data_IF_706742757183
#
_entry.id   IF_706742757183
#
_cell.length_a   1.000
_cell.length_b   1.000
_cell.length_c   1.000
_cell.angle_alpha   90.00
_cell.angle_beta   90.00
_cell.angle_gamma   90.00
#
_symmetry.space_group_name_H-M   'P 1'
#
loop_
_entity.id
_entity.type
_entity.pdbx_description
1 polymer ?
#
# COMPACT_ATOMS: atom_id res chain seq x y z
N UNK A 1 7.64 -29.14 23.71
CA UNK A 1 6.98 -29.89 25.34
C UNK A 1 8.35 -29.61 26.28
N UNK A 2 9.49 -30.54 26.50
CA UNK A 2 10.81 -30.57 26.91
C UNK A 2 11.60 -29.00 27.23
N UNK A 3 11.74 -28.47 26.52
CA UNK A 3 12.53 -27.02 26.87
C UNK A 3 11.38 -26.53 28.34
N UNK A 4 10.29 -26.09 27.71
CA UNK A 4 9.40 -25.50 28.89
C UNK A 4 9.48 -25.62 30.04
N UNK A 5 9.44 -27.36 30.11
CA UNK A 5 9.63 -28.09 31.69
C UNK A 5 11.30 -27.53 32.19
N UNK A 6 12.10 -27.41 31.69
CA UNK A 6 13.45 -27.21 32.00
C UNK A 6 13.57 -25.71 32.84
N UNK A 7 13.06 -24.80 32.70
CA UNK A 7 13.15 -23.46 32.85
C UNK A 7 12.18 -23.77 34.61
N UNK A 8 11.02 -23.86 34.31
CA UNK A 8 10.86 -24.80 35.44
C UNK A 8 11.33 -25.18 36.85
N UNK A 9 11.97 -26.15 36.22
CA UNK A 9 12.79 -26.97 37.09
C UNK A 9 14.25 -26.21 37.86
N UNK A 10 14.25 -25.51 36.78
CA UNK A 10 15.86 -24.43 37.12
C UNK A 10 15.54 -23.13 38.27
N UNK A 11 14.25 -23.07 38.68
CA UNK A 11 14.36 -21.62 39.38
C UNK A 11 13.97 -22.33 40.73
N UNK A 12 13.68 -23.54 41.30
CA UNK A 12 12.92 -24.37 42.43
C UNK A 12 14.32 -23.31 43.26
N UNK A 13 13.57 -22.68 43.94
CA UNK A 13 14.90 -22.44 45.31
C UNK A 13 15.37 -21.01 44.09
N UNK A 14 15.29 -20.32 43.75
CA UNK A 14 15.65 -18.64 43.48
C UNK A 14 14.81 -17.92 44.31
N UNK A 15 15.48 -16.76 44.53
CA UNK A 15 14.65 -15.69 45.50
C UNK A 15 13.47 -15.09 44.71
N UNK A 16 12.18 -14.86 45.44
CA UNK A 16 10.68 -14.28 44.66
C UNK A 16 11.09 -13.68 43.69
N UNK A 17 11.86 -12.37 43.49
CA UNK A 17 12.27 -11.16 42.39
C UNK A 17 13.02 -11.70 41.70
N UNK A 18 13.74 -13.14 41.38
CA UNK A 18 14.30 -13.79 40.24
C UNK A 18 13.09 -14.51 38.89
N UNK A 19 12.61 -15.10 40.07
CA UNK A 19 11.68 -15.68 39.84
C UNK A 19 10.67 -15.05 39.04
N UNK A 20 10.15 -13.99 39.44
CA UNK A 20 8.76 -13.06 38.74
C UNK A 20 9.65 -12.89 37.60
N UNK A 21 10.93 -12.11 37.51
CA UNK A 21 12.00 -11.67 36.50
C UNK A 21 11.61 -12.97 35.19
N UNK A 22 12.07 -13.92 35.70
CA UNK A 22 12.51 -14.99 34.76
C UNK A 22 11.00 -15.19 34.05
N UNK A 23 9.98 -15.55 34.81
CA UNK A 23 8.62 -15.61 34.51
C UNK A 23 8.06 -14.48 33.07
N UNK A 24 8.49 -13.28 33.39
CA UNK A 24 8.16 -12.07 32.74
C UNK A 24 8.89 -12.31 31.43
N UNK A 25 9.96 -12.33 31.70
CA UNK A 25 10.69 -12.81 30.36
C UNK A 25 10.51 -14.08 29.66
N UNK A 26 10.14 -15.10 30.08
CA UNK A 26 9.55 -16.59 29.10
C UNK A 26 8.05 -16.03 28.65
N UNK A 27 7.38 -15.39 29.65
CA UNK A 27 5.97 -15.00 28.93
C UNK A 27 6.08 -13.61 27.33
N UNK A 28 7.21 -13.23 27.73
CA UNK A 28 7.48 -12.12 26.50
C UNK A 28 8.37 -12.82 25.49
N UNK A 29 8.94 -13.82 25.53
CA UNK A 29 9.68 -14.99 24.70
C UNK A 29 8.51 -15.93 23.97
N UNK A 30 7.76 -16.01 24.59
CA UNK A 30 6.63 -17.51 23.95
C UNK A 30 5.51 -16.32 23.56
N UNK A 31 5.23 -14.87 23.92
CA UNK A 31 4.75 -13.90 22.81
C UNK A 31 5.35 -13.93 21.53
N UNK A 32 6.45 -13.07 21.84
CA UNK A 32 7.46 -13.32 20.92
C UNK A 32 7.70 -14.36 19.25
N UNK A 33 7.50 -15.57 19.91
CA UNK A 33 7.45 -16.46 19.56
C UNK A 33 5.81 -17.01 18.47
N UNK A 34 5.24 -16.43 18.76
CA UNK A 34 3.69 -16.78 18.44
C UNK A 34 2.78 -17.81 19.07
N UNK A 35 3.58 -18.72 20.46
CA UNK A 35 3.08 -19.10 21.27
C UNK A 35 2.10 -18.56 22.40
N UNK A 36 1.23 -17.79 22.10
CA UNK A 36 0.32 -17.40 22.94
C UNK A 36 -0.69 -17.94 23.96
N UNK A 37 -0.66 -19.04 23.34
CA UNK A 37 -1.97 -19.65 24.71
C UNK A 37 -0.92 -19.94 25.78
N UNK A 38 0.41 -20.72 25.70
CA UNK A 38 1.61 -20.45 26.71
C UNK A 38 2.20 -19.86 27.25
N UNK A 39 2.05 -18.16 26.20
CA UNK A 39 2.77 -17.10 26.90
C UNK A 39 1.58 -16.98 27.92
N UNK A 40 0.64 -16.62 27.65
CA UNK A 40 -0.99 -16.33 28.90
C UNK A 40 -0.82 -17.52 29.57
N UNK A 41 -0.87 -18.52 29.49
CA UNK A 41 -0.48 -19.75 31.14
C UNK A 41 0.57 -18.65 31.91
N UNK A 42 1.73 -18.57 31.64
CA UNK A 42 2.92 -18.27 32.20
C UNK A 42 3.13 -16.75 32.76
N UNK A 43 1.82 -15.71 32.17
CA UNK A 43 1.60 -14.44 32.94
C UNK A 43 0.74 -14.59 33.41
N UNK A 44 -0.69 -15.28 33.34
CA UNK A 44 -1.71 -15.47 34.36
C UNK A 44 -1.16 -16.15 35.28
N UNK A 45 -0.34 -17.13 35.50
CA UNK A 45 0.44 -17.79 37.15
C UNK A 45 1.49 -16.65 37.53
N UNK A 46 2.07 -16.04 36.17
CA UNK A 46 2.73 -14.30 37.13
C UNK A 46 2.01 -13.67 38.02
N UNK A 47 1.26 -13.00 37.43
CA UNK A 47 0.08 -12.03 38.11
C UNK A 47 -0.28 -13.16 39.21
N UNK A 48 -0.62 -14.26 39.34
CA UNK A 48 -1.33 -14.60 40.76
C UNK A 48 -0.57 -14.67 41.79
N UNK A 49 0.87 -15.41 41.44
CA UNK A 49 1.58 -15.75 42.17
C UNK A 49 2.28 -14.49 42.58
N UNK A 50 2.43 -13.18 41.98
CA UNK A 50 3.13 -12.64 42.45
C UNK A 50 2.41 -10.92 42.17
N UNK A 51 1.32 -10.63 42.65
CA UNK A 51 0.29 -9.91 42.74
C UNK A 51 1.07 -8.51 43.15
N UNK A 52 1.47 -8.09 43.84
CA UNK A 52 2.68 -6.95 44.56
C UNK A 52 3.96 -6.53 43.94
N UNK A 53 4.43 -7.69 42.73
CA UNK A 53 5.53 -7.28 42.14
C UNK A 53 5.58 -6.52 40.80
N UNK A 54 6.38 -5.83 40.58
CA UNK A 54 6.48 -5.01 39.46
C UNK A 54 5.88 -5.95 37.89
N UNK A 55 6.61 -7.23 37.86
CA UNK A 55 6.56 -8.11 37.15
C UNK A 55 5.09 -8.83 37.12
N UNK A 56 4.59 -9.26 38.39
CA UNK A 56 3.04 -9.10 38.25
C UNK A 56 2.36 -8.33 37.44
N UNK A 57 2.04 -7.14 38.02
CA UNK A 57 1.74 -6.19 37.07
C UNK A 57 1.79 -6.19 36.01
N UNK A 58 2.91 -6.11 35.26
CA UNK A 58 3.24 -5.83 33.66
C UNK A 58 2.98 -7.41 33.50
N UNK A 59 2.72 -8.72 33.75
CA UNK A 59 1.86 -9.50 33.33
C UNK A 59 0.42 -9.14 33.23
N UNK A 60 -0.52 -8.56 34.07
CA UNK A 60 -1.50 -8.11 33.85
C UNK A 60 -1.54 -7.42 33.12
N UNK A 61 -0.84 -6.41 32.87
CA UNK A 61 -0.82 -5.86 31.69
C UNK A 61 -0.81 -6.27 29.92
N UNK A 62 0.32 -7.53 30.38
CA UNK A 62 0.01 -8.21 28.65
C UNK A 62 -0.72 -9.22 28.33
N UNK A 63 -2.07 -9.63 29.91
CA UNK A 63 -2.72 -9.96 29.48
C UNK A 63 -4.03 -9.39 29.07
N UNK A 64 -4.41 -8.33 29.80
CA UNK A 64 -5.06 -6.93 29.82
C UNK A 64 -6.03 -7.22 28.08
N UNK A 65 -7.40 -7.57 27.43
CA UNK A 65 -8.14 -7.20 26.92
C UNK A 65 -7.66 -5.89 26.23
N UNK A 66 -8.13 -6.01 24.67
CA UNK A 66 -8.10 -4.74 23.86
C UNK A 66 -6.67 -4.02 23.66
N UNK A 67 -5.87 -4.82 23.86
CA UNK A 67 -4.75 -4.31 23.42
C UNK A 67 -4.00 -4.80 22.67
N UNK A 68 -2.76 -3.64 22.41
CA UNK A 68 -1.93 -4.04 21.51
C UNK A 68 -0.93 -4.57 22.04
N UNK A 69 -0.38 -5.81 20.68
CA UNK A 69 0.29 -6.80 21.69
C UNK A 69 1.45 -6.78 20.87
N UNK A 70 1.94 -6.11 19.60
CA UNK A 70 2.96 -6.51 18.60
C UNK A 70 2.74 -5.41 17.14
N UNK A 71 3.87 -5.30 16.31
CA UNK A 71 3.90 -5.70 14.86
C UNK A 71 4.74 -6.03 14.24
N UNK A 72 4.80 -7.18 13.37
CA UNK A 72 5.61 -7.94 12.54
C UNK A 72 5.05 -7.43 11.08
N UNK A 73 6.31 -7.29 10.64
CA UNK A 73 6.42 -7.08 9.23
C UNK A 73 6.51 -8.59 8.58
N UNK A 74 5.38 -9.06 7.89
CA UNK A 74 5.11 -9.63 6.83
C UNK A 74 6.01 -9.61 5.57
N UNK A 75 5.80 -8.64 4.89
CA UNK A 75 7.05 -8.06 3.59
C UNK A 75 7.33 -6.71 4.16
N UNK A 76 8.53 -7.01 3.60
CA UNK A 76 9.79 -5.52 3.31
C UNK A 76 10.16 -5.49 2.32
N UNK A 77 9.85 -4.48 1.16
CA UNK A 77 10.36 -4.17 0.23
C UNK A 77 11.22 -2.88 -0.25
N UNK A 78 11.05 -2.11 0.94
CA UNK A 78 12.11 -0.59 1.01
C UNK A 78 11.93 0.09 2.44
N UNK A 79 12.47 0.90 2.48
CA UNK A 79 12.54 1.97 3.42
C UNK A 79 10.84 2.69 3.33
N UNK A 80 9.93 2.95 4.30
CA UNK A 80 8.37 3.76 4.21
C UNK A 80 8.44 4.98 3.68
N UNK A 81 9.10 5.43 3.82
CA UNK A 81 9.54 6.80 3.09
C UNK A 81 8.77 7.30 1.35
N UNK A 82 9.00 5.62 0.79
CA UNK A 82 8.65 5.76 -0.67
C UNK A 82 8.23 4.16 -1.00
N UNK A 83 7.50 3.63 0.04
CA UNK A 83 6.51 2.47 0.34
C UNK A 83 5.28 3.02 0.46
N UNK A 84 4.47 1.88 -0.02
CA UNK A 84 2.86 1.57 0.60
C UNK A 84 3.00 0.93 1.88
N UNK A 85 2.64 1.15 3.05
CA UNK A 85 2.68 0.89 4.31
C UNK A 85 1.61 0.54 4.46
N UNK A 86 1.35 -1.13 4.25
CA UNK A 86 -0.42 -1.42 4.87
C UNK A 86 0.08 -2.33 5.91
N UNK A 87 -0.85 -1.87 6.79
CA UNK A 87 -1.13 -2.92 8.38
C UNK A 87 -2.20 -3.93 7.90
N UNK A 88 -2.55 -5.34 8.72
CA UNK A 88 -3.12 -5.81 8.97
C UNK A 88 -3.78 -6.08 10.41
N UNK A 89 -4.46 -5.80 11.03
CA UNK A 89 -4.97 -5.45 12.02
C UNK A 89 -5.97 -6.56 12.69
N UNK A 90 -5.95 -7.11 13.80
CA UNK A 90 -6.35 -8.44 14.45
C UNK A 90 -7.60 -7.69 14.91
N UNK A 91 -9.26 -7.95 14.82
CA UNK A 91 -10.41 -7.93 15.58
C UNK A 91 -11.19 -9.00 16.21
N UNK A 92 -11.47 -8.81 17.31
CA UNK A 92 -12.24 -10.26 18.12
C UNK A 92 -11.41 -11.52 18.24
N UNK A 93 -9.93 -11.26 17.88
CA UNK A 93 -8.84 -12.21 18.43
C UNK A 93 -8.83 -12.00 19.51
N UNK A 94 -9.06 -12.88 20.75
CA UNK A 94 -8.50 -13.24 22.15
C UNK A 94 -6.70 -13.19 22.21
N UNK A 95 -6.50 -12.89 23.29
CA UNK A 95 -4.96 -13.35 23.47
C UNK A 95 -4.06 -15.02 22.91
N UNK A 96 -4.95 -15.82 23.29
CA UNK A 96 -4.78 -16.92 23.21
C UNK A 96 -4.98 -17.47 22.14
N UNK A 97 -5.84 -16.69 20.53
CA UNK A 97 -6.28 -17.20 19.58
C UNK A 97 -5.34 -15.99 18.63
N UNK A 98 -4.77 -15.27 19.35
CA UNK A 98 -3.86 -14.53 17.66
C UNK A 98 -3.13 -15.40 16.85
N UNK A 99 -2.95 -16.96 17.43
CA UNK A 99 -1.93 -17.87 15.68
C UNK A 99 -2.76 -17.60 14.81
N UNK A 100 -4.58 -17.73 15.52
CA UNK A 100 -5.71 -18.05 14.25
C UNK A 100 -5.24 -16.51 13.26
N UNK A 101 -5.15 -15.45 13.96
CA UNK A 101 -4.72 -14.28 13.47
C UNK A 101 -3.66 -14.19 12.35
N UNK A 102 -2.68 -14.85 13.22
CA UNK A 102 -1.19 -14.78 12.17
C UNK A 102 -1.77 -15.34 11.19
N UNK A 103 -2.78 -16.58 11.24
CA UNK A 103 -2.80 -17.08 9.32
C UNK A 103 -3.87 -16.69 8.54
N UNK A 104 -4.80 -15.75 8.98
CA UNK A 104 -5.43 -14.98 8.63
C UNK A 104 -4.44 -14.17 7.74
N UNK A 105 -3.51 -13.26 8.52
CA UNK A 105 -2.89 -12.39 8.30
C UNK A 105 -2.01 -12.63 7.18
N UNK A 106 -1.59 -13.75 7.42
CA UNK A 106 -0.89 -14.43 5.75
C UNK A 106 -1.65 -14.97 4.64
N UNK A 107 -3.02 -15.08 5.17
CA UNK A 107 -4.04 -15.24 3.90
C UNK A 107 -4.23 -13.93 2.93
N UNK A 108 -4.67 -12.69 3.99
CA UNK A 108 -4.75 -11.82 3.36
C UNK A 108 -3.81 -11.47 2.67
N UNK A 109 -2.34 -11.17 2.94
CA UNK A 109 -1.11 -11.04 2.35
C UNK A 109 -1.26 -11.78 0.55
N UNK A 110 -1.16 -12.84 0.97
CA UNK A 110 -1.37 -13.89 -0.16
C UNK A 110 -2.47 -13.99 -0.99
N UNK A 111 -3.58 -13.25 -0.86
CA UNK A 111 -4.93 -13.11 -1.74
C UNK A 111 -4.39 -11.59 -2.49
N UNK A 112 -4.04 -10.75 -1.76
CA UNK A 112 -3.57 -9.47 -2.17
C UNK A 112 -2.42 -9.46 -3.44
N UNK A 113 -1.36 -10.70 -3.24
CA UNK A 113 -0.04 -10.34 -3.75
C UNK A 113 -0.37 -11.65 -5.65
N UNK A 114 -1.77 -12.33 -5.26
CA UNK A 114 -2.28 -12.76 -6.33
C UNK A 114 -2.97 -11.95 -7.35
N UNK A 115 -3.18 -10.64 -7.08
CA UNK A 115 -3.90 -9.76 -8.37
C UNK A 115 -2.88 -9.47 -8.70
N UNK A 116 -2.66 -9.34 -10.71
CA UNK A 116 -1.73 -9.02 -11.70
C UNK A 116 -1.40 -7.78 -10.86
N UNK A 117 -1.93 -6.57 -10.63
CA UNK A 117 -1.42 -5.27 -10.23
C UNK A 117 -0.41 -5.12 -9.10
N UNK A 118 -0.98 -5.71 -7.92
CA UNK A 118 -0.40 -5.99 -6.49
C UNK A 118 0.99 -7.25 -6.80
N UNK A 119 1.03 -7.59 -7.76
CA UNK A 119 1.98 -9.22 -8.42
C UNK A 119 2.89 -8.30 -8.76
N UNK A 120 2.61 -7.10 -10.00
CA UNK A 120 3.42 -5.88 -10.41
C UNK A 120 4.32 -5.21 -10.31
N UNK A 121 3.56 -4.71 -8.82
CA UNK A 121 4.47 -3.64 -7.97
C UNK A 121 4.21 -4.17 -6.34
N UNK A 122 4.78 -5.88 -6.16
CA UNK A 122 4.76 -6.27 -5.34
C UNK A 122 6.01 -5.08 -3.66
N UNK A 123 7.26 -5.21 -4.97
CA UNK A 123 7.96 -4.59 -4.52
C UNK A 123 8.16 -2.83 -4.13
N UNK A 124 6.95 -2.63 -4.00
CA UNK A 124 5.99 -1.08 -3.54
C UNK A 124 5.29 -1.08 -2.10
N UNK A 125 5.12 -2.32 -1.94
CA UNK A 125 5.08 -2.57 -0.84
C UNK A 125 5.39 -2.88 0.45
N UNK A 126 5.15 -2.64 1.71
CA UNK A 126 5.71 -3.12 2.99
C UNK A 126 4.23 -3.34 3.25
N UNK A 127 4.68 -4.85 4.00
CA UNK A 127 3.04 -5.47 4.59
C UNK A 127 3.53 -5.86 6.16
N UNK A 128 2.57 -5.29 7.02
CA UNK A 128 2.85 -5.28 8.49
C UNK A 128 1.46 -6.05 9.13
N UNK A 129 2.08 -7.10 9.76
CA UNK A 129 0.75 -7.96 10.96
C UNK A 129 0.86 -7.22 12.27
N UNK A 130 -0.29 -6.53 12.80
CA UNK A 130 -0.94 -5.90 14.03
C UNK A 130 -1.71 -6.51 14.89
N UNK A 131 -1.00 -6.79 15.60
CA UNK A 131 -1.47 -8.24 16.79
C UNK A 131 -2.14 -7.56 17.90
N UNK A 132 -3.67 -7.24 18.03
CA UNK A 132 -4.51 -6.46 18.60
C UNK A 132 -5.66 -7.97 19.76
N UNK A 133 -5.21 -7.84 21.46
CA UNK A 133 -6.43 -8.69 21.52
C UNK A 133 -7.29 -8.13 22.03
N UNK A 134 -8.44 -9.21 21.69
CA UNK A 134 -9.61 -8.34 22.36
C UNK A 134 -10.15 -8.78 23.11
N UNK A 135 -10.95 -8.56 24.01
CA UNK A 135 -11.86 -9.46 25.31
C UNK A 135 -12.55 -10.42 24.69
N UNK A 136 -13.34 -9.91 23.83
CA UNK A 136 -14.78 -10.73 22.91
C UNK A 136 -14.28 -11.11 21.54
N UNK A 137 -14.61 -12.36 21.24
CA UNK A 137 -14.91 -12.87 19.82
C UNK A 137 -15.75 -12.59 19.11
N UNK A 138 -16.67 -12.00 19.32
CA UNK A 138 -18.17 -11.87 18.77
C UNK A 138 -18.54 -10.28 18.16
N UNK A 139 -19.18 -10.22 16.97
CA UNK A 139 -19.38 -8.93 16.40
C UNK A 139 -20.66 -8.27 17.36
N UNK A 140 -20.67 -6.96 17.78
CA UNK A 140 -21.51 -6.35 18.64
C UNK A 140 -22.65 -5.72 17.78
N UNK A 141 -23.98 -6.91 17.49
CA UNK A 141 -25.27 -6.41 16.78
C UNK A 141 -26.79 -5.78 17.61
N UNK A 142 -27.02 -5.19 17.21
CA UNK A 142 -28.49 -4.10 17.63
C UNK A 142 -28.90 -4.75 19.10
N UNK A 143 -29.13 -6.13 19.42
CA UNK A 143 -29.22 -6.84 20.29
C UNK A 143 -27.98 -7.29 21.51
N UNK A 144 -27.32 -7.20 20.93
CA UNK A 144 -26.09 -7.73 21.95
C UNK A 144 -24.96 -6.78 21.88
N UNK A 145 -24.44 -6.63 22.65
CA UNK A 145 -23.03 -5.40 22.69
C UNK A 145 -21.70 -6.44 22.95
N UNK A 146 -20.43 -6.56 22.32
CA UNK A 146 -19.36 -7.11 23.05
C UNK A 146 -18.32 -6.01 22.95
N UNK A 147 -17.59 -6.59 23.77
CA UNK A 147 -16.36 -5.89 23.90
C UNK A 147 -15.14 -6.28 23.07
N UNK A 148 -14.89 -5.60 21.76
CA UNK A 148 -14.23 -5.99 20.89
C UNK A 148 -13.15 -4.41 20.71
N UNK A 149 -11.89 -4.93 20.70
CA UNK A 149 -10.70 -3.85 20.11
C UNK A 149 -10.62 -3.07 19.60
N UNK A 150 -11.05 -3.23 18.31
CA UNK A 150 -11.49 -2.12 17.33
C UNK A 150 -13.06 -1.87 17.05
N UNK A 151 -13.72 -2.69 17.97
CA UNK A 151 -15.16 -2.22 18.41
C UNK A 151 -15.92 -2.79 16.85
N UNK A 152 -15.89 -4.05 16.76
CA UNK A 152 -16.46 -4.91 15.50
C UNK A 152 -18.18 -4.88 16.08
N UNK A 153 -19.22 -4.14 14.78
CA UNK A 153 -20.41 -4.24 14.56
C UNK A 153 -20.72 -4.34 13.21
N UNK A 154 -22.04 -5.24 13.31
CA UNK A 154 -23.30 -5.63 12.05
C UNK A 154 -23.69 -4.02 11.78
N UNK A 155 -23.35 -3.28 10.23
CA UNK A 155 -24.58 -2.43 9.73
C UNK A 155 -25.82 -2.67 9.36
N UNK A 156 -26.66 -1.67 10.39
CA UNK A 156 -28.47 -1.92 10.67
C UNK A 156 -28.82 -1.78 9.25
N UNK A 157 -28.32 -1.54 8.41
CA UNK A 157 -28.89 -1.19 6.97
C UNK A 157 -28.60 -2.63 6.29
N UNK A 158 -27.49 -3.31 6.61
CA UNK A 158 -26.94 -4.63 5.43
C UNK A 158 -26.35 -5.42 6.57
N UNK A 159 -27.70 -6.20 7.29
CA UNK A 159 -26.88 -6.90 8.53
C UNK A 159 -25.90 -8.27 8.47
N UNK A 160 -24.90 -8.92 7.54
CA UNK A 160 -24.39 -9.59 7.12
C UNK A 160 -22.95 -8.54 7.04
N UNK A 161 -23.09 -7.36 6.48
CA UNK A 161 -21.78 -6.41 7.02
C UNK A 161 -21.20 -6.32 8.11
N UNK A 162 -20.09 -6.23 8.39
CA UNK A 162 -19.09 -5.77 9.66
C UNK A 162 -18.59 -4.41 9.33
N UNK A 163 -18.90 -3.28 10.06
CA UNK A 163 -17.96 -2.31 10.71
C UNK A 163 -16.68 -2.39 11.30
N UNK A 164 -16.31 -1.78 11.81
CA UNK A 164 -15.39 -1.32 13.03
C UNK A 164 -15.68 0.12 12.96
N UNK A 165 -14.89 0.54 14.47
CA UNK A 165 -14.67 1.80 15.18
C UNK A 165 -13.63 2.64 14.27
N UNK A 166 -13.87 3.29 13.25
CA UNK A 166 -12.48 3.82 12.32
C UNK A 166 -11.49 4.53 13.16
N UNK A 167 -11.98 5.66 14.61
CA UNK A 167 -11.01 6.19 15.45
C UNK A 167 -10.58 5.38 15.78
N UNK A 168 -10.84 4.05 16.95
CA UNK A 168 -10.07 3.33 17.44
C UNK A 168 -8.68 2.47 16.33
N UNK A 169 -9.10 1.98 15.07
CA UNK A 169 -8.30 1.62 14.17
C UNK A 169 -7.11 2.80 14.23
N UNK A 170 -7.45 4.21 13.85
CA UNK A 170 -6.03 5.08 13.68
C UNK A 170 -5.39 4.91 14.87
N UNK A 171 -6.29 4.89 16.34
CA UNK A 171 -5.13 5.04 17.25
C UNK A 171 -4.55 3.73 17.22
N UNK A 172 -4.87 2.88 17.42
CA UNK A 172 -3.92 1.67 17.16
C UNK A 172 -3.08 1.85 15.50
N UNK A 173 -3.00 2.25 14.60
CA UNK A 173 -2.37 2.40 13.94
C UNK A 173 -1.18 3.64 14.08
N UNK A 174 -1.16 4.78 15.07
CA UNK A 174 -0.46 5.79 15.52
C UNK A 174 0.53 5.44 16.43
N UNK A 175 0.29 3.96 16.62
CA UNK A 175 1.28 3.14 17.25
C UNK A 175 2.48 2.59 16.87
N UNK A 176 2.63 2.52 15.36
CA UNK A 176 3.15 2.50 14.70
C UNK A 176 3.64 3.75 13.40
N UNK A 177 4.68 3.96 13.66
CA UNK A 177 5.40 4.99 12.81
C UNK A 177 5.52 5.27 11.66
N UNK A 178 5.55 3.74 10.92
CA UNK A 178 4.81 3.99 9.08
C UNK A 178 3.78 4.16 8.92
N UNK A 179 2.67 3.91 9.81
CA UNK A 179 1.40 3.73 9.25
C UNK A 179 0.60 4.82 8.72
N UNK A 180 0.01 5.00 7.18
CA UNK A 180 -0.49 5.80 6.38
C UNK A 180 -2.05 6.05 6.75
N UNK A 181 -2.59 5.01 7.70
CA UNK A 181 -4.04 4.89 7.31
C UNK A 181 -4.31 3.88 6.39
N UNK A 182 -3.41 3.05 6.19
CA UNK A 182 -3.87 2.33 5.02
C UNK A 182 -4.20 0.62 6.29
N UNK A 183 -5.20 0.20 5.91
CA UNK A 183 -5.38 -1.32 6.78
C UNK A 183 -5.96 -2.23 6.37
N UNK A 184 -6.03 -3.10 6.30
CA UNK A 184 -7.42 -4.24 6.44
C UNK A 184 -7.36 -4.54 8.22
N UNK A 185 -8.56 -4.54 8.54
CA UNK A 185 -9.37 -5.23 9.21
C UNK A 185 -9.77 -6.71 9.25
N UNK A 186 -9.27 -7.67 9.87
CA UNK A 186 -9.50 -8.76 9.71
C UNK A 186 -10.84 -9.62 11.13
N UNK A 187 -11.70 -9.25 10.99
CA UNK A 187 -12.80 -9.51 11.61
C UNK A 187 -13.19 -11.19 11.99
N UNK A 188 -12.84 -11.91 12.84
CA UNK A 188 -13.26 -12.87 13.14
C UNK A 188 -14.35 -13.81 13.17
N UNK A 189 -15.25 -13.12 13.29
CA UNK A 189 -16.71 -13.97 13.20
C UNK A 189 -17.11 -13.02 12.64
N UNK A 190 -17.19 -12.11 11.74
CA UNK A 190 -17.75 -11.32 10.42
C UNK A 190 -18.13 -12.10 8.95
N UNK A 191 -18.99 -11.26 8.53
CA UNK A 191 -18.93 -12.43 7.58
C UNK A 191 -18.86 -11.29 6.10
N UNK A 192 -19.67 -9.89 5.53
CA UNK A 192 -19.09 -9.71 4.98
C UNK A 192 -18.17 -8.71 4.95
N UNK A 193 -17.33 -8.28 3.96
CA UNK A 193 -16.64 -6.97 4.28
C UNK A 193 -17.12 -5.47 4.29
N UNK A 194 -16.16 -4.52 4.65
CA UNK A 194 -16.85 -3.22 3.93
C UNK A 194 -15.52 -2.73 3.64
N UNK A 195 -15.55 -1.46 3.04
CA UNK A 195 -14.27 -0.75 2.40
C UNK A 195 -14.33 0.67 2.39
N UNK A 196 -13.07 1.40 2.12
CA UNK A 196 -13.28 2.62 2.32
C UNK A 196 -12.67 3.98 2.83
N UNK A 197 -12.49 4.93 2.57
CA UNK A 197 -10.82 5.87 3.06
C UNK A 197 -10.05 4.98 3.71
N UNK A 198 -8.79 4.52 3.05
CA UNK A 198 -8.00 3.91 3.31
C UNK A 198 -8.06 2.49 4.35
N UNK A 199 -9.39 2.26 4.93
CA UNK A 199 -9.53 1.16 5.63
C UNK A 199 -10.59 0.04 4.92
N UNK A 200 -10.30 -1.38 4.50
CA UNK A 200 -10.61 -2.71 4.38
C UNK A 200 -11.13 -3.76 5.18
N UNK A 201 -12.50 -3.53 6.09
CA UNK A 201 -12.84 -4.39 6.88
C UNK A 201 -13.81 -5.77 6.20
N UNK A 202 -12.62 -6.84 7.14
CA UNK A 202 -12.58 -8.35 6.20
C UNK A 202 -13.57 -9.04 7.61
N UNK A 203 -14.56 -9.59 7.10
CA UNK A 203 -15.45 -10.44 7.41
C UNK A 203 -15.22 -12.26 6.74
N UNK A 204 -14.69 -13.06 7.73
CA UNK A 204 -13.95 -14.56 7.40
C UNK A 204 -12.56 -14.12 6.34
N UNK A 205 -12.74 -15.46 6.25
CA UNK A 205 -11.99 -15.80 4.97
C UNK A 205 -12.50 -16.04 3.15
N UNK A 206 -12.80 -14.85 2.99
CA UNK A 206 -13.45 -14.72 1.33
C UNK A 206 -12.20 -13.86 0.76
N UNK A 207 -12.15 -14.77 -0.43
CA UNK A 207 -11.04 -14.76 -1.40
C UNK A 207 -11.15 -13.83 -2.20
N UNK A 208 -12.20 -13.40 -2.46
CA UNK A 208 -12.93 -12.32 -2.64
C UNK A 208 -12.78 -10.97 -2.53
N UNK A 209 -13.14 -11.03 -0.97
CA UNK A 209 -13.66 -9.79 -0.21
C UNK A 209 -12.27 -9.46 -0.14
N UNK A 210 -11.08 -9.83 -0.02
CA UNK A 210 -9.91 -9.18 0.19
C UNK A 210 -9.58 -8.02 -0.79
N UNK A 211 -9.53 -8.52 -2.15
CA UNK A 211 -9.59 -7.92 -3.36
C UNK A 211 -10.49 -6.55 -3.89
N UNK A 212 -12.16 -7.08 -3.10
CA UNK A 212 -13.03 -6.10 -3.30
C UNK A 212 -12.99 -5.08 -2.58
N UNK A 213 -12.41 -5.35 -1.13
CA UNK A 213 -12.71 -4.25 -0.05
C UNK A 213 -11.35 -3.28 -0.40
N UNK A 214 -10.38 -3.72 -0.86
CA UNK A 214 -9.14 -3.11 -0.98
C UNK A 214 -9.69 -2.06 -1.90
N UNK A 215 -10.16 -2.12 -3.38
CA UNK A 215 -10.25 -1.57 -4.47
C UNK A 215 -11.09 -0.24 -4.07
N UNK A 216 -12.05 -0.22 -2.92
CA UNK A 216 -12.83 0.58 -2.35
C UNK A 216 -11.73 1.29 -1.13
N UNK A 217 -10.79 0.99 -0.25
CA UNK A 217 -10.53 1.29 0.18
C UNK A 217 -9.12 1.81 0.25
N UNK A 218 -8.69 1.28 -1.26
CA UNK A 218 -6.99 2.14 -1.48
C UNK A 218 -7.12 3.24 -2.63
N UNK A 219 -8.20 2.40 -3.43
CA UNK A 219 -8.83 3.35 -4.67
C UNK A 219 -9.67 4.08 -4.96
N UNK A 220 -10.69 3.95 -4.06
CA UNK A 220 -11.88 4.59 -3.96
C UNK A 220 -12.57 4.21 -5.30
N UNK A 221 -12.51 3.24 -5.88
CA UNK A 221 -13.71 2.14 -6.54
C UNK A 221 -15.03 1.77 -5.93
N UNK A 222 -15.97 2.16 -7.26
CA UNK A 222 -17.14 1.98 -6.48
C UNK A 222 -17.74 0.36 -7.16
N UNK A 223 -19.06 -0.10 -6.21
CA UNK A 223 -19.46 -1.26 -6.39
C UNK A 223 -19.70 -1.23 -7.98
N UNK A 224 -19.53 -2.32 -8.91
CA UNK A 224 -19.97 -2.84 -10.20
C UNK A 224 -20.86 -3.17 -10.70
N UNK A 225 -21.34 -4.32 -9.23
CA UNK A 225 -22.68 -5.04 -9.40
C UNK A 225 -24.47 -4.20 -9.29
N UNK A 226 -25.26 -5.06 -9.76
CA UNK A 226 -26.25 -4.44 -9.21
C UNK A 226 -26.67 -5.26 -8.03
N UNK A 227 -27.87 -4.71 -7.14
CA UNK A 227 -28.43 -5.70 -5.71
C UNK A 227 -29.42 -6.54 -6.29
N UNK A 228 -29.52 -7.64 -5.42
CA UNK A 228 -30.22 -8.40 -5.87
C UNK A 228 -32.27 -8.15 -6.61
N UNK A 229 -32.68 -6.93 -5.81
CA UNK A 229 -33.72 -6.35 -6.09
C UNK A 229 -33.48 -5.28 -7.34
N UNK A 230 -32.51 -5.05 -7.44
CA UNK A 230 -31.87 -3.74 -8.75
C UNK A 230 -32.57 -2.80 -8.32
N UNK A 231 -31.94 -2.58 -6.84
CA UNK A 231 -32.60 -1.41 -6.48
C UNK A 231 -31.56 -1.43 -5.30
N UNK A 232 -30.50 -0.69 -4.52
CA UNK A 232 -29.41 -0.71 -3.20
C UNK A 232 -30.42 -0.16 -2.10
N UNK A 233 -29.96 -1.64 -1.35
CA UNK A 233 -30.71 -1.28 -0.15
C UNK A 233 -30.07 0.08 0.91
N UNK A 234 -30.31 0.83 2.02
CA UNK A 234 -29.94 1.70 2.97
C UNK A 234 -28.75 1.21 2.84
N UNK A 235 -27.44 2.06 2.72
CA UNK A 235 -26.10 1.73 2.25
C UNK A 235 -25.57 0.74 1.65
N UNK A 236 -26.37 0.03 0.93
CA UNK A 236 -25.85 -0.38 -0.11
C UNK A 236 -25.29 0.21 -1.95
N UNK A 237 -25.46 1.55 -1.63
CA UNK A 237 -24.98 2.01 -2.72
C UNK A 237 -23.50 2.92 -2.86
N UNK A 238 -22.65 2.42 -3.51
CA UNK A 238 -21.67 3.33 -3.46
C UNK A 238 -22.25 4.54 -4.12
N UNK A 239 -21.46 5.77 -4.17
CA UNK A 239 -21.18 6.65 -5.02
C UNK A 239 -20.72 6.54 -6.47
N UNK A 240 -20.16 8.13 -7.24
CA UNK A 240 -19.48 7.55 -8.28
C UNK A 240 -18.40 7.43 -7.80
N UNK A 241 -17.63 6.53 -8.59
CA UNK A 241 -15.84 6.22 -8.33
C UNK A 241 -14.89 6.14 -9.63
N UNK A 242 -13.82 6.37 -10.12
CA UNK A 242 -12.77 5.87 -10.99
C UNK A 242 -13.97 4.82 -12.04
N UNK A 243 -14.35 4.10 -11.47
CA UNK A 243 -14.73 3.27 -12.69
C UNK A 243 -16.53 2.64 -12.79
N UNK A 244 -16.87 3.90 -11.94
CA UNK A 244 -18.91 4.06 -11.77
C UNK A 244 -18.96 5.20 -12.00
N UNK A 245 -20.29 5.63 -13.05
CA UNK A 245 -20.40 6.86 -13.66
C UNK A 245 -22.03 6.96 -13.06
N UNK A 246 -22.56 8.22 -13.43
CA UNK A 246 -23.96 8.82 -13.18
C UNK A 246 -24.54 8.95 -14.38
N UNK A 247 -23.90 9.12 -15.20
CA UNK A 247 -24.35 9.46 -16.60
C UNK A 247 -23.66 8.07 -17.33
N UNK A 248 -24.55 8.04 -18.67
CA UNK A 248 -24.50 7.51 -19.62
C UNK A 248 -23.55 7.92 -21.15
N UNK A 249 -22.99 9.09 -21.01
CA UNK A 249 -22.43 10.00 -21.74
C UNK A 249 -21.23 9.61 -21.82
N UNK A 250 -20.53 8.97 -22.92
CA UNK A 250 -19.52 8.56 -23.21
C UNK A 250 -18.90 9.28 -22.89
N UNK A 251 -18.60 10.95 -23.29
CA UNK A 251 -17.57 11.79 -22.84
C UNK A 251 -17.26 12.35 -21.45
N UNK A 252 -18.29 12.18 -20.22
CA UNK A 252 -18.11 12.75 -19.50
C UNK A 252 -17.95 11.60 -18.58
N UNK A 253 -17.68 10.20 -18.85
CA UNK A 253 -17.89 9.18 -17.84
C UNK A 253 -15.30 9.23 -17.40
N UNK A 254 -15.61 8.61 -16.59
CA UNK A 254 -14.26 8.70 -16.03
C UNK A 254 -13.14 8.39 -16.35
N UNK A 255 -13.51 7.03 -17.54
CA UNK A 255 -12.99 6.35 -18.33
C UNK A 255 -12.78 6.54 -19.56
N UNK A 256 -13.36 8.03 -19.95
CA UNK A 256 -13.43 8.12 -21.57
C UNK A 256 -12.05 7.89 -22.39
N UNK A 257 -11.11 7.80 -21.96
CA UNK A 257 -10.04 8.17 -22.62
C UNK A 257 -9.53 6.49 -22.68
N UNK A 258 -9.64 5.71 -22.74
CA UNK A 258 -10.48 4.17 -22.74
C UNK A 258 -11.37 3.98 -23.74
N UNK A 259 -11.98 4.69 -23.98
CA UNK A 259 -13.32 4.56 -25.24
C UNK A 259 -12.53 5.50 -26.14
N UNK A 260 -12.10 6.54 -26.03
CA UNK A 260 -11.01 7.43 -27.21
C UNK A 260 -10.05 6.88 -27.22
N UNK A 261 -9.29 5.62 -26.82
CA UNK A 261 -8.30 4.91 -27.39
C UNK A 261 -8.87 3.65 -28.15
N UNK A 262 -9.79 3.58 -28.25
CA UNK A 262 -10.39 2.13 -28.73
C UNK A 262 -10.44 1.09 -28.35
N UNK A 263 -10.06 0.66 -27.16
CA UNK A 263 -9.82 -0.74 -25.94
C UNK A 263 -11.56 -0.98 -25.80
N UNK A 264 -11.56 -2.38 -27.32
CA UNK A 264 -12.56 -2.89 -27.42
C UNK A 264 -13.26 -3.74 -26.23
N UNK A 265 -13.02 -3.93 -24.94
CA UNK A 265 -13.56 -4.06 -23.69
C UNK A 265 -14.08 -3.44 -22.94
N UNK A 266 -14.08 -2.03 -22.91
CA UNK A 266 -14.53 -0.94 -22.70
C UNK A 266 -15.32 -0.19 -23.21
N UNK A 267 -16.65 0.06 -22.55
CA UNK A 267 -17.72 0.67 -22.83
C UNK A 267 -18.27 1.66 -21.94
N UNK A 268 -19.88 1.77 -22.12
CA UNK A 268 -20.49 2.20 -21.04
C UNK A 268 -21.89 1.44 -20.63
N UNK A 269 -21.90 0.47 -19.69
CA UNK A 269 -23.00 -0.67 -19.32
C UNK A 269 -23.43 -0.12 -18.40
N UNK A 270 -24.54 -0.51 -18.29
CA UNK A 270 -25.21 -0.20 -17.12
C UNK A 270 -25.66 -1.26 -16.14
N UNK A 271 -26.11 -0.40 -14.84
CA UNK A 271 -26.12 -1.44 -13.88
C UNK A 271 -24.84 -1.94 -13.24
N UNK A 272 -24.45 -0.80 -12.06
CA UNK A 272 -23.53 -0.32 -11.34
C UNK A 272 -24.12 0.34 -9.53
N UNK A 273 -23.40 0.36 -8.58
CA UNK A 273 -23.36 1.22 -7.09
C UNK A 273 -25.00 0.38 -6.32
N UNK A 274 -24.78 -0.97 -6.96
CA UNK A 274 -26.14 -1.74 -6.34
C UNK A 274 -27.60 -1.09 -7.28
N UNK A 275 -26.99 -0.40 -8.62
CA UNK A 275 -28.79 0.00 -9.14
C UNK A 275 -28.87 -0.51 -10.37
N UNK A 276 -30.08 -1.53 -10.92
CA UNK A 276 -30.52 -2.16 -12.16
C UNK A 276 -30.19 -0.53 -13.36
N UNK A 277 -30.57 0.39 -12.82
CA UNK A 277 -30.56 2.32 -14.11
C UNK A 277 -29.86 3.02 -13.30
N UNK A 278 -29.60 4.13 -13.51
CA UNK A 278 -29.22 5.24 -13.21
C UNK A 278 -27.53 5.48 -12.93
N UNK A 279 -27.19 3.77 -13.03
CA UNK A 279 -25.57 4.04 -12.98
C UNK A 279 -25.17 2.98 -14.16
N UNK A 280 -23.83 3.31 -14.31
CA UNK A 280 -22.72 2.84 -15.33
C UNK A 280 -21.14 2.69 -15.30
N UNK A 281 -20.86 1.51 -15.93
CA UNK A 281 -19.55 1.18 -15.68
C UNK A 281 -19.25 0.62 -16.91
N UNK A 282 -17.61 0.61 -16.84
CA UNK A 282 -16.57 0.74 -17.95
C UNK A 282 -16.47 -0.71 -18.46
N UNK A 283 -16.81 -1.81 -17.73
CA UNK A 283 -16.87 -3.43 -18.15
C UNK A 283 -17.98 -3.92 -18.39
N UNK A 284 -18.48 -4.63 -18.97
CA UNK A 284 -19.28 -5.81 -18.96
C UNK A 284 -20.01 -6.67 -18.07
N UNK A 285 -18.39 -6.87 -17.33
CA UNK A 285 -18.99 -7.91 -16.27
C UNK A 285 -17.10 -8.73 -16.52
N UNK A 286 -16.72 -9.25 -14.95
CA UNK A 286 -16.18 -10.02 -15.21
C UNK A 286 -14.65 -9.19 -14.03
N UNK A 287 -14.96 -7.83 -13.89
CA UNK A 287 -14.40 -7.42 -12.57
C UNK A 287 -14.12 -7.65 -10.94
N UNK A 288 -13.69 -7.67 -10.08
CA UNK A 288 -13.72 -7.90 -8.84
C UNK A 288 -14.65 -7.10 -8.15
N UNK A 289 -14.79 -5.95 -8.49
CA UNK A 289 -15.84 -4.93 -7.92
C UNK A 289 -17.17 -5.64 -8.92
N UNK A 290 -17.56 -6.24 -9.39
CA UNK A 290 -18.62 -7.41 -9.27
C UNK A 290 -18.41 -8.71 -8.91
N UNK A 291 -18.31 -9.46 -9.93
CA UNK A 291 -18.07 -11.00 -9.58
C UNK A 291 -17.02 -11.36 -10.00
N UNK A 292 -16.11 -10.86 -10.48
CA UNK A 292 -14.55 -11.28 -11.25
C UNK A 292 -13.56 -11.88 -10.26
N UNK A 293 -12.61 -12.53 -10.54
CA UNK A 293 -11.26 -12.69 -9.65
C UNK A 293 -10.39 -11.10 -9.47
N UNK A 294 -10.06 -10.56 -10.57
CA UNK A 294 -9.23 -9.82 -10.49
C UNK A 294 -9.55 -8.33 -11.07
N UNK A 295 -8.60 -6.94 -11.31
CA UNK A 295 -9.21 -6.02 -11.04
C UNK A 295 -9.38 -5.72 -12.55
N UNK A 296 -10.69 -5.49 -13.15
CA UNK A 296 -10.90 -5.14 -15.13
C UNK A 296 -9.77 -3.64 -15.37
N UNK A 297 -9.82 -3.38 -16.41
CA UNK A 297 -8.97 -2.42 -16.96
C UNK A 297 -8.99 -1.21 -16.08
N UNK A 298 -10.02 -0.58 -16.44
CA UNK A 298 -10.76 0.43 -15.77
C UNK A 298 -10.31 0.49 -13.80
N UNK A 299 -10.72 -0.56 -13.76
CA UNK A 299 -10.44 -0.45 -11.91
C UNK A 299 -8.93 -0.59 -11.73
N UNK A 300 -7.66 -1.54 -12.33
CA UNK A 300 -6.35 -1.49 -12.48
C UNK A 300 -6.08 0.02 -12.67
N UNK A 301 -6.00 0.63 -13.76
CA UNK A 301 -5.56 2.09 -14.06
C UNK A 301 -5.73 2.65 -12.44
N UNK A 302 -7.00 2.54 -12.13
CA UNK A 302 -7.29 3.48 -10.71
C UNK A 302 -6.08 3.29 -9.64
N UNK A 303 -5.93 1.87 -9.06
CA UNK A 303 -5.24 1.15 -8.13
C UNK A 303 -3.75 1.34 -8.80
N UNK A 304 -3.15 1.00 -9.86
CA UNK A 304 -1.54 1.80 -10.25
C UNK A 304 -1.79 3.25 -9.73
N UNK A 305 -2.16 4.24 -10.14
CA UNK A 305 -2.66 5.39 -9.44
C UNK A 305 -2.61 5.55 -8.41
N UNK A 306 -3.06 5.00 -7.85
CA UNK A 306 -2.96 5.13 -6.23
C UNK A 306 -1.70 4.67 -5.45
N UNK A 307 -1.08 3.70 -6.36
CA UNK A 307 -0.20 2.87 -6.29
C UNK A 307 1.33 4.64 -5.86
N UNK A 308 0.73 5.05 -7.00
CA UNK A 308 1.79 6.48 -7.36
C UNK A 308 1.45 7.59 -7.16
N UNK A 309 0.64 7.78 -6.14
CA UNK A 309 0.71 8.76 -5.08
C UNK A 309 0.85 8.53 -4.08
N UNK A 310 1.50 7.46 -3.57
CA UNK A 310 2.51 7.34 -2.47
C UNK A 310 3.71 7.04 -2.64
N UNK A 311 4.55 6.68 -3.76
CA UNK A 311 5.46 6.80 -4.05
C UNK A 311 6.05 6.86 -5.19
N UNK A 312 7.08 7.28 -5.15
CA UNK A 312 7.31 8.20 -6.55
C UNK A 312 8.75 7.16 -7.21
N UNK A 313 8.90 7.37 -8.46
CA UNK A 313 9.63 6.64 -9.03
C UNK A 313 10.91 6.36 -8.85
N UNK A 314 11.41 7.18 -8.19
CA UNK A 314 13.09 7.39 -7.54
C UNK A 314 13.30 7.13 -6.43
N UNK A 315 13.90 6.52 -5.92
CA UNK A 315 14.42 6.01 -4.71
C UNK A 315 15.42 7.12 -3.88
N UNK A 316 16.67 7.48 -4.86
CA UNK A 316 17.70 7.84 -4.43
C UNK A 316 18.34 8.49 -5.48
N UNK A 317 18.69 9.80 -5.19
CA UNK A 317 19.94 10.45 -6.46
C UNK A 317 20.97 10.83 -5.67
N UNK A 318 22.42 11.03 -6.40
CA UNK A 318 23.31 11.96 -5.75
C UNK A 318 24.06 12.22 -7.22
N UNK A 319 24.94 13.46 -6.58
CA UNK A 319 25.06 14.24 -5.22
C UNK A 319 23.87 14.85 -5.12
N UNK A 320 23.65 14.92 -3.60
CA UNK A 320 22.95 16.33 -3.21
C UNK A 320 22.63 17.71 -3.96
N UNK A 321 24.07 17.86 -4.08
CA UNK A 321 24.81 19.12 -4.02
C UNK A 321 25.38 19.96 -5.61
N UNK A 322 25.92 20.97 -6.14
CA UNK A 322 25.30 21.40 -6.97
C UNK A 322 27.15 20.80 -7.32
N UNK A 323 26.76 20.53 -8.85
CA UNK A 323 28.51 19.74 -9.27
C UNK A 323 28.87 20.95 -10.00
N UNK A 324 30.29 21.27 -9.17
CA UNK A 324 31.75 21.49 -10.17
C UNK A 324 32.57 20.87 -10.58
N UNK A 325 32.81 21.60 -11.87
CA UNK A 325 33.75 20.55 -12.85
C UNK A 325 34.48 21.31 -13.87
N UNK A 326 36.03 21.08 -13.26
CA UNK A 326 37.22 21.55 -13.94
C UNK A 326 37.34 21.11 -14.61
N UNK A 327 38.29 21.53 -16.10
CA UNK A 327 38.61 20.99 -17.60
C UNK A 327 38.75 19.46 -17.44
N UNK A 328 39.70 18.76 -16.12
CA UNK A 328 40.12 17.46 -16.65
C UNK A 328 39.41 16.34 -15.34
N UNK A 329 38.51 17.53 -14.75
CA UNK A 329 37.78 16.60 -13.76
C UNK A 329 36.48 15.45 -15.04
N UNK A 330 36.30 14.82 -13.46
CA UNK A 330 35.11 14.08 -14.15
C UNK A 330 34.09 13.94 -12.66
N UNK A 331 32.81 13.86 -13.03
CA UNK A 331 31.45 13.35 -11.90
C UNK A 331 30.42 12.52 -12.49
N UNK A 332 30.64 11.55 -11.77
CA UNK A 332 29.53 10.63 -11.74
C UNK A 332 27.82 11.01 -10.87
N UNK A 333 26.95 10.89 -11.90
CA UNK A 333 25.67 11.60 -10.89
C UNK A 333 24.53 10.03 -11.45
N UNK A 334 23.82 10.00 -10.61
CA UNK A 334 22.87 8.75 -10.81
C UNK A 334 21.72 8.77 -10.07
N UNK A 335 20.85 7.90 -10.06
CA UNK A 335 19.48 7.95 -9.29
C UNK A 335 19.22 6.42 -9.37
N UNK A 336 18.52 5.91 -8.23
CA UNK A 336 17.90 4.26 -8.33
C UNK A 336 16.72 4.80 -8.34
N UNK A 337 16.13 4.24 -9.46
CA UNK A 337 14.74 4.17 -9.94
C UNK A 337 14.11 2.94 -8.71
N UNK A 338 12.72 2.89 -8.56
CA UNK A 338 12.04 1.58 -8.25
C UNK A 338 11.76 0.60 -9.02
N UNK A 339 11.94 -0.41 -8.88
CA UNK A 339 12.06 -1.63 -9.27
C UNK A 339 11.06 -2.42 -9.15
N UNK A 340 9.50 -2.31 -10.09
CA UNK A 340 8.20 -3.06 -10.14
C UNK A 340 8.64 -4.62 -10.59
N UNK A 341 8.24 -5.77 -9.53
CA UNK A 341 8.57 -7.21 -10.55
C UNK A 341 8.51 -7.32 -11.27
N UNK A 342 7.29 -7.13 -12.44
CA UNK A 342 7.03 -7.79 -13.84
C UNK A 342 7.46 -6.59 -14.86
N UNK A 343 8.28 -5.75 -14.76
CA UNK A 343 8.90 -4.62 -15.65
C UNK A 343 9.89 -3.41 -14.89
N UNK A 344 11.17 -2.86 -16.14
CA UNK A 344 11.64 -2.22 -15.70
C UNK A 344 10.84 -0.56 -16.13
N UNK A 345 11.37 0.04 -14.78
CA UNK A 345 10.76 1.81 -15.20
C UNK A 345 12.28 2.40 -15.94
N UNK A 346 11.73 3.35 -16.95
CA UNK A 346 12.69 4.21 -17.89
C UNK A 346 13.47 5.09 -17.29
N UNK A 347 14.70 5.36 -17.69
CA UNK A 347 15.34 6.58 -17.51
C UNK A 347 16.07 7.24 -18.55
N UNK A 348 15.55 8.38 -18.10
CA UNK A 348 16.12 9.63 -19.40
C UNK A 348 17.30 10.68 -18.77
N UNK A 349 18.45 11.18 -19.57
CA UNK A 349 19.06 12.01 -18.86
C UNK A 349 19.02 12.64 -20.25
N UNK A 350 19.04 14.33 -19.48
CA UNK A 350 19.37 15.48 -20.49
C UNK A 350 20.09 16.34 -19.82
N UNK A 351 21.01 16.85 -20.76
CA UNK A 351 21.52 18.02 -20.38
C UNK A 351 21.68 19.43 -21.10
N UNK A 352 21.60 20.66 -20.64
CA UNK A 352 20.62 22.15 -20.80
C UNK A 352 21.57 22.75 -20.46
N UNK A 353 22.08 23.71 -21.61
CA UNK A 353 22.70 25.16 -21.28
C UNK A 353 22.14 25.64 -20.96
N UNK A 354 22.51 26.67 -19.88
CA UNK A 354 22.07 27.93 -19.42
C UNK A 354 22.35 29.00 -20.54
N UNK A 355 21.73 30.05 -20.57
CA UNK A 355 22.28 30.82 -21.53
C UNK A 355 22.58 32.15 -20.44
N UNK A 356 23.54 33.07 -20.57
CA UNK A 356 24.26 33.90 -19.98
C UNK A 356 23.46 34.82 -19.24
N UNK A 357 22.13 34.95 -19.34
CA UNK A 357 21.13 35.98 -18.41
C UNK A 357 20.37 35.20 -17.65
N UNK A 358 20.71 33.54 -17.28
CA UNK A 358 19.97 32.70 -16.57
C UNK A 358 18.50 32.63 -16.98
N UNK A 359 18.35 33.15 -18.05
CA UNK A 359 16.76 32.91 -18.74
C UNK A 359 16.53 31.36 -19.46
N UNK A 360 15.83 30.51 -19.03
CA UNK A 360 15.03 29.20 -19.53
C UNK A 360 14.40 29.44 -20.71
N UNK A 361 14.73 29.39 -22.14
CA UNK A 361 14.33 29.31 -23.36
C UNK A 361 12.87 29.05 -23.16
N UNK A 362 11.66 29.29 -23.18
CA UNK A 362 10.81 28.28 -23.66
C UNK A 362 10.96 27.63 -24.88
N UNK A 363 11.00 26.44 -25.21
CA UNK A 363 10.77 25.39 -26.39
C UNK A 363 9.40 25.10 -27.06
N UNK A 364 9.30 25.71 -27.81
CA UNK A 364 8.37 25.13 -28.92
C UNK A 364 8.44 23.84 -28.76
N UNK A 365 7.30 23.04 -28.48
CA UNK A 365 6.33 21.75 -28.44
C UNK A 365 6.43 21.24 -29.68
N UNK A 366 7.24 20.32 -30.51
CA UNK A 366 6.65 19.57 -31.32
C UNK A 366 5.33 19.16 -31.13
N UNK A 367 4.36 19.34 -32.29
CA UNK A 367 2.89 18.92 -32.01
C UNK A 367 2.99 17.39 -32.22
N UNK A 368 2.49 16.82 -30.94
CA UNK A 368 2.06 15.42 -30.78
C UNK A 368 1.19 14.84 -31.66
N UNK A 369 1.56 13.58 -32.01
CA UNK A 369 0.40 12.92 -32.75
C UNK A 369 -0.38 12.32 -32.43
N UNK A 370 -1.70 12.45 -32.33
CA UNK A 370 -3.28 11.75 -31.65
C UNK A 370 -2.35 10.07 -31.68
N UNK A 371 -3.03 10.08 -29.85
CA UNK A 371 -2.96 9.09 -29.42
C UNK A 371 -1.87 8.68 -28.23
N UNK A 372 -0.60 9.72 -28.62
CA UNK A 372 0.97 9.15 -27.10
C UNK A 372 1.35 10.69 -26.86
N UNK A 373 0.72 11.05 -25.86
CA UNK A 373 1.41 12.42 -25.24
C UNK A 373 2.93 11.69 -24.83
N UNK A 374 3.95 12.24 -25.68
CA UNK A 374 5.24 12.46 -24.76
C UNK A 374 5.25 13.27 -24.20
N UNK A 375 6.05 13.10 -22.79
CA UNK A 375 6.47 14.00 -21.84
C UNK A 375 6.82 15.06 -22.85
N UNK A 376 6.50 16.32 -22.48
CA UNK A 376 7.54 17.14 -23.12
C UNK A 376 8.76 17.71 -22.37
N UNK A 377 10.08 17.78 -23.22
CA UNK A 377 11.22 18.12 -22.30
C UNK A 377 10.97 19.87 -22.09
N UNK A 378 11.01 19.51 -20.56
CA UNK A 378 11.01 20.84 -19.96
C UNK A 378 11.94 22.18 -20.44
N UNK A 379 13.23 21.93 -21.09
CA UNK A 379 14.06 22.78 -21.58
C UNK A 379 14.62 22.40 -23.22
N UNK A 380 15.22 23.03 -23.68
CA UNK A 380 16.32 23.15 -24.77
C UNK A 380 16.35 21.78 -25.07
N UNK A 381 16.98 22.12 -26.84
CA UNK A 381 17.28 20.48 -27.18
C UNK A 381 18.90 19.87 -25.97
N UNK A 382 19.03 18.37 -25.61
CA UNK A 382 19.78 17.88 -24.63
C UNK A 382 20.83 18.05 -25.92
N UNK A 383 22.13 18.31 -25.04
CA UNK A 383 23.77 18.63 -25.80
C UNK A 383 24.29 17.40 -25.49
N UNK A 384 23.64 16.12 -25.05
CA UNK A 384 24.35 15.12 -24.54
C UNK A 384 23.31 13.62 -24.02
N UNK A 385 23.55 12.73 -25.10
CA UNK A 385 22.86 11.77 -24.50
C UNK A 385 23.76 10.54 -24.30
N UNK A 386 23.59 9.79 -23.08
CA UNK A 386 24.03 8.45 -22.74
C UNK A 386 23.49 7.29 -22.15
N UNK A 387 23.14 6.47 -22.40
CA UNK A 387 22.71 4.88 -21.64
C UNK A 387 23.91 4.13 -20.49
N UNK A 388 23.74 4.16 -19.31
CA UNK A 388 24.65 3.74 -18.62
C UNK A 388 23.61 2.30 -18.03
N UNK A 389 23.94 1.24 -19.18
CA UNK A 389 23.07 -0.06 -18.50
C UNK A 389 24.56 -0.50 -17.92
N UNK A 390 24.39 -0.76 -16.62
CA UNK A 390 25.26 -1.75 -15.32
C UNK A 390 24.01 -2.44 -15.23
N UNK A 391 24.08 -3.53 -15.88
CA UNK A 391 23.10 -5.00 -15.24
C UNK A 391 23.30 -5.26 -13.60
N UNK A 392 24.54 -4.45 -12.90
CA UNK A 392 24.68 -5.45 -11.53
C UNK A 392 24.73 -4.29 -10.75
N UNK A 393 24.18 -2.86 -11.18
CA UNK A 393 24.02 -2.09 -10.00
C UNK A 393 22.55 -1.50 -10.33
N UNK A 394 22.24 -1.59 -8.66
CA UNK A 394 21.11 -0.66 -9.10
C UNK A 394 20.94 0.60 -9.23
N UNK A 395 21.46 1.43 -9.83
CA UNK A 395 21.57 2.94 -10.06
C UNK A 395 21.90 3.04 -11.83
N UNK A 396 21.07 3.98 -12.01
CA UNK A 396 21.38 4.63 -13.69
C UNK A 396 22.25 5.96 -13.23
N UNK A 397 23.38 5.50 -14.15
CA UNK A 397 24.78 6.68 -13.55
C UNK A 397 25.03 7.06 -14.72
N UNK A 398 25.05 8.37 -14.94
CA UNK A 398 25.71 9.35 -15.90
C UNK A 398 27.54 10.01 -15.66
N UNK A 399 28.00 9.28 -16.40
CA UNK A 399 29.24 10.59 -16.10
C UNK A 399 29.69 11.87 -17.03
N UNK A 400 29.93 12.77 -16.60
CA UNK A 400 30.25 14.46 -16.77
C UNK A 400 31.54 14.68 -17.13
N UNK A 401 32.14 14.87 -18.17
CA UNK A 401 33.92 15.02 -18.28
C UNK A 401 34.51 16.64 -18.59
N UNK A 402 34.74 17.34 -17.55
CA UNK A 402 34.90 19.09 -18.33
C UNK A 402 35.31 19.29 -19.54
N UNK A 403 36.51 18.53 -19.71
CA UNK A 403 36.81 18.62 -21.04
C UNK A 403 36.08 18.15 -22.11
N UNK A 404 34.72 17.36 -22.79
CA UNK A 404 34.06 17.31 -22.95
C UNK A 404 32.65 18.43 -22.93
N UNK A 405 32.28 19.56 -22.00
CA UNK A 405 31.72 20.77 -22.11
C UNK A 405 32.26 21.74 -22.17
N UNK A 406 32.03 22.56 -22.94
CA UNK A 406 32.71 24.34 -22.88
C UNK A 406 32.07 24.54 -21.90
N UNK A 407 33.20 25.96 -21.24
CA UNK A 407 33.00 26.48 -20.25
C UNK A 407 31.86 27.31 -19.44
N UNK A 408 30.79 27.02 -18.76
CA UNK A 408 29.41 27.75 -18.48
C UNK A 408 28.76 26.63 -17.49
N UNK A 409 27.50 27.22 -17.16
CA UNK A 409 26.37 26.70 -16.43
C UNK A 409 25.39 25.71 -17.31
N UNK A 410 25.03 24.95 -17.02
CA UNK A 410 24.62 23.71 -17.43
C UNK A 410 23.55 23.15 -16.57
N UNK A 411 22.01 21.95 -16.99
CA UNK A 411 21.38 21.85 -16.07
C UNK A 411 21.47 20.36 -16.51
N UNK A 412 22.27 18.93 -15.62
CA UNK A 412 21.17 17.87 -15.80
C UNK A 412 20.67 17.37 -15.22
N UNK A 413 19.56 16.93 -16.32
CA UNK A 413 18.19 16.06 -15.70
C UNK A 413 18.01 14.52 -16.28
N UNK A 414 17.49 14.31 -14.85
CA UNK A 414 17.21 13.06 -15.13
C UNK A 414 15.78 12.81 -14.76
N UNK A 415 15.18 11.87 -16.09
CA UNK A 415 14.08 11.90 -15.78
C UNK A 415 13.54 10.17 -15.14
N UNK A 416 12.69 10.15 -14.52
CA UNK A 416 12.50 8.32 -14.28
C UNK A 416 11.03 8.13 -14.66
N UNK A 417 10.11 6.99 -15.37
CA UNK A 417 8.99 7.34 -15.77
C UNK A 417 8.63 5.29 -15.81
N UNK A 418 7.48 5.21 -15.54
CA UNK A 418 6.66 4.05 -15.59
C UNK A 418 6.26 4.05 -16.84
N UNK A 419 6.48 2.88 -17.84
CA UNK A 419 5.62 2.63 -19.05
C UNK A 419 4.47 1.95 -18.61
N UNK A 420 4.00 1.41 -17.83
CA UNK A 420 3.45 0.01 -16.99
C UNK A 420 3.40 -0.94 -18.35
N UNK A 421 3.04 -2.24 -17.61
CA UNK A 421 2.86 -3.08 -18.51
C UNK A 421 1.98 -2.88 -19.57
N UNK A 422 1.98 -3.61 -20.66
CA UNK A 422 0.70 -3.75 -21.88
C UNK A 422 -0.04 -4.85 -21.80
N UNK A 423 -1.02 -4.77 -21.88
CA UNK A 423 -2.38 -5.85 -22.40
C UNK A 423 -3.45 -5.66 -23.06
N UNK A 424 -3.60 -6.61 -24.06
CA UNK A 424 -4.49 -6.12 -25.27
C UNK A 424 -3.74 -4.96 -26.05
N UNK A 425 -2.58 -4.49 -26.08
CA UNK A 425 -2.08 -3.85 -26.72
C UNK A 425 -2.19 -1.72 -26.36
N UNK A 426 -2.51 -2.14 -25.07
CA UNK A 426 -2.72 -0.92 -24.68
C UNK A 426 -2.22 -1.12 -23.11
N UNK A 427 -1.34 0.34 -22.61
CA UNK A 427 -0.35 0.22 -21.30
C UNK A 427 -1.31 -0.09 -20.06
N UNK A 428 -1.13 -0.44 -18.86
CA UNK A 428 -2.06 -0.53 -18.04
C UNK A 428 -2.83 0.71 -17.32
N UNK A 429 -1.93 2.06 -17.56
CA UNK A 429 -2.58 3.51 -17.11
C UNK A 429 -2.31 4.27 -18.58
N UNK A 430 -3.32 4.67 -19.37
CA UNK A 430 -3.52 5.42 -20.62
C UNK A 430 -3.56 7.08 -20.15
N UNK A 431 -4.01 7.11 -19.38
CA UNK A 431 -4.36 8.89 -18.67
C UNK A 431 -3.93 8.77 -17.00
N UNK A 432 -2.53 9.64 -17.04
CA UNK A 432 -2.07 10.01 -16.05
C UNK A 432 -1.69 11.87 -16.16
N UNK A 433 -3.02 12.30 -15.45
CA UNK A 433 -2.99 13.78 -16.03
C UNK A 433 -2.09 14.18 -14.48
N UNK A 434 -1.86 14.16 -13.52
CA UNK A 434 -1.22 14.65 -12.26
C UNK A 434 0.21 14.07 -12.82
N UNK A 435 0.72 13.56 -13.66
CA UNK A 435 2.20 12.64 -14.13
C UNK A 435 2.90 12.41 -12.88
N UNK A 436 1.56 11.12 -12.34
CA UNK A 436 2.62 9.96 -10.78
C UNK A 436 2.85 9.34 -11.49
N UNK A 437 3.42 8.82 -12.18
CA UNK A 437 3.71 7.29 -13.12
C UNK A 437 5.23 7.93 -13.46
N UNK A 438 6.23 9.67 -13.40
CA UNK A 438 7.70 10.65 -13.45
C UNK A 438 7.97 10.81 -12.48
N UNK A 439 8.94 10.95 -12.14
CA UNK A 439 9.64 11.73 -11.24
C UNK A 439 10.53 12.41 -12.09
N UNK A 440 11.35 13.31 -12.08
CA UNK A 440 12.75 14.68 -12.23
C UNK A 440 13.83 14.49 -11.14
N UNK A 441 14.85 14.57 -11.59
CA UNK A 441 15.87 15.44 -10.45
C UNK A 441 16.90 16.12 -11.61
N UNK A 442 17.11 17.22 -11.11
CA UNK A 442 17.95 18.22 -11.96
C UNK A 442 19.49 18.52 -10.88
N UNK A 443 20.44 18.28 -11.42
CA UNK A 443 21.60 19.12 -10.92
C UNK A 443 22.21 20.37 -11.67
N UNK A 444 22.45 21.52 -10.70
CA UNK A 444 23.22 22.77 -11.18
C UNK A 444 24.23 22.13 -11.80
N UNK A 445 24.96 22.21 -12.65
CA UNK A 445 26.92 21.65 -13.41
C UNK A 445 27.09 22.92 -13.76
N UNK A 446 28.10 23.64 -13.21
CA UNK A 446 29.32 24.56 -13.53
C UNK A 446 30.38 23.91 -14.12
N UNK A 447 31.28 24.68 -15.30
CA UNK A 447 32.16 24.31 -16.37
C UNK A 447 33.06 24.79 -16.20
N UNK A 448 34.06 25.03 -15.50
CA UNK A 448 35.37 26.00 -15.19
C UNK A 448 36.04 25.51 -16.52
N UNK A 449 36.99 26.82 -16.82
CA UNK A 449 38.36 26.45 -17.31
C UNK A 449 39.62 26.02 -16.93
#
# INVERSE_FOLDING_TARGET
MWRSLIVLLALAGAPPDEEAKALLEQGRDLNGRGLYAEAQHVLRDLAQRFPDAPEGAAARDLITPNRFLRVKTLQRSGPPANRVDVFILAEGFRFDRQGIFDDSARFVLRRLLQSKVFEAYRTYLNVHQMNIASADDQVTTPKERHDTALGAFLLETVQRHVGVNRQRVLEYLGRAPEAEGLAFVVVKNGQLGTGGGGIATLGGKSESSVLHEWGHAFAGLADEYTADTGEPGPGESSGPGPNVAFTRDPKLVPWKHWLEAGAGSVGVFIGAAGRATGAWKGVGGGCIMDNGADFCVVCREAVVLSIYRRVRPIDESAPVEPVKLGRDGARSLWVTPLRPASHALKVEWFLYRKDPKGQDEPLRAPRAAPGRRRPQPVRGDPIFWSWGSGEESKRAVVTLRGRELPAGSYVLTARVFDPTPTDNGFPWVLSDPDRLLEAVVEWPVEVTR
#
